data_IF_200029699718
#
_entry.id   IF_200029699718
#
_cell.length_a   1.000
_cell.length_b   1.000
_cell.length_c   1.000
_cell.angle_alpha   90.00
_cell.angle_beta   90.00
_cell.angle_gamma   90.00
#
_symmetry.space_group_name_H-M   'P 1'
#
loop_
_entity.id
_entity.type
_entity.pdbx_description
1 polymer ?
#
# COMPACT_ATOMS: atom_id res chain seq x y z
N UNK A 1 43.18 44.18 -6.68
CA UNK A 1 42.95 43.35 -5.56
C UNK A 1 41.06 43.09 -6.24
N UNK A 2 41.19 41.63 -6.83
CA UNK A 2 39.59 41.70 -7.32
C UNK A 2 38.73 41.06 -6.29
N UNK A 3 37.61 41.72 -6.34
CA UNK A 3 36.59 41.47 -5.49
C UNK A 3 35.33 40.96 -5.67
N UNK A 4 34.59 40.05 -5.63
CA UNK A 4 33.49 39.33 -6.16
C UNK A 4 33.48 38.71 -7.35
N UNK A 5 33.82 37.44 -7.80
CA UNK A 5 32.91 36.26 -7.57
C UNK A 5 32.40 35.46 -6.74
N UNK A 6 30.97 35.65 -6.76
CA UNK A 6 29.98 35.46 -5.84
C UNK A 6 29.89 34.08 -6.48
N UNK A 7 29.93 33.14 -5.37
CA UNK A 7 29.87 31.63 -5.72
C UNK A 7 28.35 31.34 -6.01
N UNK A 8 28.00 31.22 -6.87
CA UNK A 8 26.37 30.49 -7.62
C UNK A 8 26.93 29.16 -6.72
N UNK A 9 26.34 29.07 -5.37
CA UNK A 9 25.82 27.74 -4.63
C UNK A 9 24.65 27.53 -5.59
N UNK A 10 24.17 26.91 -6.41
CA UNK A 10 23.03 25.97 -7.14
C UNK A 10 22.67 25.66 -5.99
N UNK A 11 21.23 26.26 -5.45
CA UNK A 11 20.47 25.54 -4.60
C UNK A 11 19.95 24.28 -6.00
N UNK A 12 21.02 23.26 -5.46
CA UNK A 12 20.07 22.13 -5.54
C UNK A 12 19.24 21.61 -4.74
N UNK A 13 17.97 22.81 -4.56
CA UNK A 13 16.67 21.83 -3.93
C UNK A 13 16.67 20.72 -3.69
N UNK A 14 16.28 19.84 -2.45
CA UNK A 14 16.47 18.31 -3.06
C UNK A 14 14.64 18.07 -3.38
N UNK A 15 14.90 17.46 -4.86
CA UNK A 15 13.43 17.47 -5.43
C UNK A 15 12.80 16.51 -4.13
N UNK A 16 11.95 16.94 -3.52
CA UNK A 16 11.43 16.52 -2.50
C UNK A 16 10.43 15.65 -3.77
N UNK A 17 10.70 13.97 -3.45
CA UNK A 17 10.07 13.00 -3.83
C UNK A 17 8.69 13.22 -3.64
N UNK A 18 7.57 13.17 -4.38
CA UNK A 18 6.23 13.45 -4.28
C UNK A 18 5.70 12.53 -3.02
N UNK A 19 5.38 13.07 -1.78
CA UNK A 19 4.73 12.52 -0.71
C UNK A 19 3.83 10.97 -1.25
N UNK A 20 4.69 10.25 -0.66
CA UNK A 20 3.42 9.03 -1.38
C UNK A 20 3.02 8.58 0.01
N UNK A 21 1.98 8.93 -0.05
CA UNK A 21 0.56 8.50 0.78
C UNK A 21 0.15 7.10 0.49
N UNK A 22 0.20 6.05 1.02
CA UNK A 22 -0.57 5.02 0.75
C UNK A 22 -1.29 3.86 1.73
N UNK A 23 -2.39 3.47 1.77
CA UNK A 23 -2.84 2.76 2.52
C UNK A 23 -3.55 0.80 1.97
N UNK A 24 -2.95 -0.12 2.15
CA UNK A 24 -3.53 -0.95 1.94
C UNK A 24 -4.24 -1.69 3.02
N UNK A 25 -4.98 -2.49 2.95
CA UNK A 25 -6.16 -3.05 4.09
C UNK A 25 -6.41 -4.47 3.85
N UNK A 26 -6.35 -5.64 3.99
CA UNK A 26 -7.16 -6.48 3.47
C UNK A 26 -7.55 -7.33 5.01
N UNK A 27 -8.83 -8.12 4.66
CA UNK A 27 -9.44 -8.36 6.39
C UNK A 27 -10.35 -9.24 5.54
N UNK A 28 -10.91 -10.44 6.82
CA UNK A 28 -11.61 -11.41 6.36
C UNK A 28 -12.73 -10.94 7.23
N UNK A 29 -14.32 -11.68 6.96
CA UNK A 29 -15.53 -11.12 7.42
C UNK A 29 -15.38 -11.32 9.02
N UNK A 30 -14.30 -12.13 9.67
CA UNK A 30 -15.00 -12.64 11.19
C UNK A 30 -13.89 -11.52 11.73
N UNK A 31 -12.95 -10.69 10.87
CA UNK A 31 -11.70 -9.95 11.58
C UNK A 31 -10.39 -10.52 12.60
N UNK A 32 -10.46 -12.01 11.75
CA UNK A 32 -9.68 -13.32 12.08
C UNK A 32 -8.20 -13.32 11.33
N UNK A 33 -8.13 -11.78 10.18
CA UNK A 33 -7.44 -11.50 9.55
C UNK A 33 -7.46 -10.00 9.36
N UNK A 34 -6.27 -9.92 9.76
CA UNK A 34 -5.71 -8.13 8.88
C UNK A 34 -4.11 -8.45 9.17
N UNK A 35 -4.26 -7.77 7.32
CA UNK A 35 -3.04 -8.13 6.30
C UNK A 35 -3.11 -6.14 6.06
N UNK A 36 -2.22 -5.36 6.68
CA UNK A 36 -2.24 -3.76 6.43
C UNK A 36 -0.84 -3.54 6.08
N UNK A 37 -0.72 -3.19 4.92
CA UNK A 37 0.43 -1.32 4.38
C UNK A 37 -0.20 -0.31 4.38
N UNK A 38 0.83 0.74 5.57
CA UNK A 38 0.92 1.94 5.28
C UNK A 38 2.20 2.29 4.80
N UNK A 39 2.12 3.63 4.13
CA UNK A 39 2.94 4.19 3.40
C UNK A 39 3.09 6.04 3.86
N UNK A 40 3.40 6.44 4.96
CA UNK A 40 2.70 8.27 5.15
C UNK A 40 4.72 8.54 5.48
N UNK A 41 5.04 9.86 4.80
CA UNK A 41 6.18 10.86 5.28
C UNK A 41 7.15 9.86 5.04
N UNK A 42 7.96 8.66 4.35
CA UNK A 42 8.38 7.74 3.43
C UNK A 42 8.67 6.76 4.46
N UNK A 43 7.98 6.84 5.49
CA UNK A 43 7.72 5.13 6.25
C UNK A 43 6.93 4.97 6.01
N UNK A 44 7.33 3.41 5.26
CA UNK A 44 6.52 1.97 5.23
C UNK A 44 6.40 1.40 6.55
N UNK A 45 5.29 0.77 6.88
CA UNK A 45 4.94 -0.28 7.44
C UNK A 45 3.93 -1.45 7.24
N UNK A 46 4.23 -2.66 7.56
CA UNK A 46 3.23 -4.17 7.32
C UNK A 46 2.70 -4.75 8.88
N UNK A 47 1.62 -4.82 8.77
CA UNK A 47 1.33 -5.73 9.84
C UNK A 47 0.27 -6.94 9.06
N UNK A 48 0.96 -7.88 8.99
CA UNK A 48 0.28 -9.67 9.17
C UNK A 48 -0.51 -9.85 10.74
N UNK A 49 -1.44 -9.41 11.04
CA UNK A 49 -2.02 -10.25 12.40
C UNK A 49 -2.98 -10.77 12.03
N UNK A 50 -3.02 -12.15 12.59
CA UNK A 50 -3.92 -13.74 11.77
C UNK A 50 -4.12 -14.48 12.84
N UNK A 51 -5.54 -14.71 13.34
CA UNK A 51 -4.86 -16.26 13.93
C UNK A 51 -4.71 -17.40 13.82
N UNK A 52 -4.11 -18.45 14.40
CA UNK A 52 -3.82 -19.40 13.65
C UNK A 52 -4.65 -20.56 14.85
N UNK A 53 -4.70 -22.02 14.22
CA UNK A 53 -4.86 -23.10 15.29
C UNK A 53 -3.57 -23.74 15.84
N UNK A 54 -4.10 -23.46 17.12
CA UNK A 54 -3.18 -24.45 18.36
C UNK A 54 -2.82 -25.72 18.13
N UNK A 55 -2.08 -26.99 18.80
CA UNK A 55 -1.62 -27.86 18.94
C UNK A 55 -3.43 -28.47 19.82
N UNK A 56 -3.90 -28.07 19.99
CA UNK A 56 -5.83 -28.51 20.74
C UNK A 56 -6.86 -28.32 19.34
N UNK A 57 -6.68 -28.00 18.00
CA UNK A 57 -7.31 -27.00 17.53
C UNK A 57 -8.52 -25.80 17.72
N UNK A 58 -7.79 -25.52 18.76
CA UNK A 58 -8.21 -24.02 19.30
C UNK A 58 -7.69 -22.79 18.38
N UNK A 59 -8.59 -21.72 17.98
CA UNK A 59 -8.16 -20.40 17.57
C UNK A 59 -7.27 -19.62 18.59
N UNK A 60 -6.10 -19.36 18.07
CA UNK A 60 -5.58 -18.76 19.00
C UNK A 60 -4.70 -17.19 18.30
N UNK A 61 -4.60 -16.31 18.54
CA UNK A 61 -3.94 -15.18 18.21
C UNK A 61 -2.57 -15.43 17.85
N UNK A 62 -1.88 -15.11 16.74
CA UNK A 62 -0.83 -15.17 15.99
C UNK A 62 0.12 -13.96 16.72
N UNK A 63 1.26 -14.01 17.07
CA UNK A 63 2.01 -12.90 17.25
C UNK A 63 2.18 -12.09 15.95
N UNK A 64 1.84 -11.09 16.17
CA UNK A 64 1.82 -10.34 14.56
C UNK A 64 3.18 -10.64 14.25
N UNK A 65 3.00 -10.33 12.43
CA UNK A 65 3.97 -9.98 12.01
C UNK A 65 4.81 -8.57 11.71
N UNK A 66 4.85 -7.21 11.80
CA UNK A 66 5.55 -6.09 11.85
C UNK A 66 6.81 -5.84 11.54
N UNK A 67 6.94 -4.88 10.50
CA UNK A 67 8.08 -4.40 9.00
C UNK A 67 7.97 -3.14 9.42
N UNK A 68 8.98 -2.78 9.87
CA UNK A 68 8.81 -0.80 10.15
C UNK A 68 10.11 -1.10 8.92
N UNK A 69 10.28 -0.07 7.91
CA UNK A 69 11.39 0.55 6.84
C UNK A 69 11.01 1.76 6.38
N UNK A 70 12.14 3.07 6.56
CA UNK A 70 12.31 4.30 5.61
C UNK A 70 12.32 3.30 3.99
N UNK A 71 11.62 4.38 3.34
CA UNK A 71 11.60 4.17 1.95
C UNK A 71 12.20 5.51 0.94
N UNK A 72 13.65 5.73 0.20
CA UNK A 72 13.91 6.64 -0.17
C UNK A 72 13.53 6.92 -1.31
N UNK A 73 14.22 8.08 -1.95
CA UNK A 73 13.09 8.49 -3.28
C UNK A 73 12.60 7.94 -4.33
N UNK A 74 13.97 7.33 -4.66
CA UNK A 74 13.76 6.16 -5.78
C UNK A 74 12.48 5.10 -5.32
N UNK A 75 12.93 4.22 -4.50
CA UNK A 75 12.25 3.12 -4.09
C UNK A 75 10.54 3.62 -4.36
N UNK A 76 10.33 5.18 -3.53
CA UNK A 76 8.73 5.55 -3.38
C UNK A 76 8.28 5.83 -5.24
N UNK A 77 9.12 6.39 -6.09
CA UNK A 77 8.90 6.36 -7.18
C UNK A 77 9.21 5.33 -8.15
N UNK A 78 9.98 4.71 -7.92
CA UNK A 78 9.62 2.90 -8.55
C UNK A 78 8.34 2.67 -8.07
N UNK A 79 7.80 2.40 -6.94
CA UNK A 79 6.60 1.75 -6.29
C UNK A 79 5.13 2.41 -7.13
N UNK A 80 5.50 4.08 -7.40
CA UNK A 80 4.23 4.67 -8.18
C UNK A 80 4.22 4.02 -9.33
N UNK A 81 5.35 3.98 -9.79
CA UNK A 81 5.35 3.83 -11.03
C UNK A 81 4.83 2.08 -11.60
N UNK A 82 5.48 1.26 -10.81
CA UNK A 82 5.04 -0.22 -10.91
C UNK A 82 3.48 0.05 -10.44
N UNK A 83 3.11 1.04 -9.26
CA UNK A 83 1.66 0.48 -9.32
C UNK A 83 0.77 1.25 -10.76
N UNK A 84 1.15 2.19 -11.23
CA UNK A 84 0.38 2.79 -12.53
C UNK A 84 0.63 1.64 -13.70
N UNK A 85 1.78 1.20 -13.74
CA UNK A 85 1.90 0.09 -15.29
C UNK A 85 1.09 -1.07 -14.70
N UNK A 86 0.73 -1.62 -13.70
CA UNK A 86 -0.30 -2.43 -13.12
C UNK A 86 -1.99 -1.79 -13.22
N UNK A 87 -2.20 -0.75 -13.81
CA UNK A 87 -3.60 -0.34 -13.73
C UNK A 87 -4.20 0.16 -12.70
N UNK A 88 -3.45 0.08 -11.34
CA UNK A 88 -4.29 0.70 -10.46
C UNK A 88 -5.15 2.06 -10.07
N UNK A 89 -4.47 3.08 -11.00
CA UNK A 89 -5.30 4.27 -11.34
C UNK A 89 -6.55 3.88 -12.13
N UNK A 90 -6.75 2.68 -12.70
CA UNK A 90 -8.03 2.29 -13.24
C UNK A 90 -9.11 1.63 -12.72
N UNK A 91 -8.89 1.23 -11.39
CA UNK A 91 -9.33 0.38 -10.49
C UNK A 91 -10.54 1.19 -10.37
N UNK A 92 -11.58 0.63 -10.40
CA UNK A 92 -12.85 1.24 -9.53
C UNK A 92 -12.84 1.70 -8.26
N UNK A 93 -13.49 2.07 -7.99
CA UNK A 93 -13.60 3.24 -6.41
C UNK A 93 -14.37 1.62 -5.55
N UNK A 94 -15.31 0.57 -6.11
CA UNK A 94 -15.98 -0.57 -5.42
C UNK A 94 -16.25 -1.34 -5.94
N UNK A 95 -15.90 -2.86 -5.40
CA UNK A 95 -16.12 -4.03 -6.02
C UNK A 95 -17.00 -5.15 -5.40
N UNK A 96 -17.99 -5.99 -5.29
CA UNK A 96 -18.81 -5.73 -6.80
C UNK A 96 -19.36 -4.60 -6.93
N UNK A 97 -19.32 -3.91 -8.09
CA UNK A 97 -20.55 -2.76 -8.67
C UNK A 97 -21.85 -2.92 -8.77
N UNK A 98 -21.97 -4.09 -8.73
CA UNK A 98 -23.56 -4.42 -8.50
C UNK A 98 -23.93 -4.97 -7.08
N UNK A 99 -25.47 -4.60 -6.66
CA UNK A 99 -26.38 -5.27 -5.97
C UNK A 99 -26.21 -6.69 -5.77
N UNK A 100 -25.79 -7.66 -6.66
CA UNK A 100 -25.41 -9.09 -6.19
C UNK A 100 -24.93 -9.03 -4.97
N UNK A 101 -25.87 -10.07 -4.41
CA UNK A 101 -25.29 -10.98 -2.95
C UNK A 101 -24.38 -11.77 -3.12
N UNK A 102 -22.64 -11.84 -3.62
CA UNK A 102 -21.91 -12.36 -3.55
C UNK A 102 -21.70 -13.47 -2.06
N UNK A 103 -21.26 -14.97 -2.37
CA UNK A 103 -20.98 -15.84 -1.22
C UNK A 103 -19.35 -15.90 -1.75
N UNK A 104 -18.97 -15.29 -0.51
CA UNK A 104 -17.17 -15.72 -0.77
C UNK A 104 -17.28 -15.77 0.72
N UNK A 105 -15.77 -16.06 1.11
CA UNK A 105 -14.86 -16.38 2.32
C UNK A 105 -14.97 -15.21 3.23
N UNK A 106 -14.97 -13.99 2.22
CA UNK A 106 -15.84 -12.87 2.77
C UNK A 106 -14.12 -12.24 2.99
N UNK A 107 -12.81 -12.16 2.42
CA UNK A 107 -11.73 -11.90 1.81
C UNK A 107 -12.67 -10.23 1.63
N UNK A 108 -11.87 -9.01 2.31
CA UNK A 108 -11.94 -7.80 1.68
C UNK A 108 -10.90 -6.94 1.58
N UNK A 109 -11.14 -6.03 0.96
CA UNK A 109 -9.48 -5.09 0.57
C UNK A 109 -10.35 -3.54 0.30
N UNK A 110 -8.97 -3.00 1.04
CA UNK A 110 -8.79 -1.13 0.48
C UNK A 110 -8.29 -0.86 0.15
N UNK A 111 -7.57 -0.49 -0.92
CA UNK A 111 -6.60 0.57 -1.32
C UNK A 111 -6.89 1.97 -1.38
N UNK A 112 -5.58 2.60 -0.98
CA UNK A 112 -5.91 4.30 -1.15
C UNK A 112 -4.45 5.06 -1.34
N UNK A 113 -4.33 5.20 -2.52
CA UNK A 113 -3.07 5.72 -2.80
C UNK A 113 -2.79 7.24 -3.14
N UNK A 114 -2.07 8.14 -2.87
CA UNK A 114 -2.21 9.79 -3.29
C UNK A 114 -0.35 10.01 -3.30
N UNK A 115 0.03 10.47 -4.37
CA UNK A 115 1.05 11.31 -4.79
C UNK A 115 0.41 12.20 -5.81
N UNK A 116 1.53 12.45 -6.39
CA UNK A 116 1.70 13.61 -7.49
C UNK A 116 1.27 12.91 -8.84
N UNK A 117 1.46 11.96 -8.95
CA UNK A 117 0.81 11.21 -10.48
C UNK A 117 0.18 9.83 -10.33
N UNK A 118 -0.73 9.77 -9.03
CA UNK A 118 -1.46 8.69 -8.54
C UNK A 118 -2.12 8.91 -7.23
N UNK A 119 -4.00 9.25 -7.76
CA UNK A 119 -4.46 9.76 -6.84
C UNK A 119 -5.87 8.78 -7.13
N UNK A 120 -5.92 7.47 -6.04
CA UNK A 120 -7.42 6.71 -6.18
C UNK A 120 -7.81 6.10 -4.63
N UNK A 121 -8.84 5.82 -4.53
CA UNK A 121 -9.14 5.24 -3.68
C UNK A 121 -10.00 3.62 -4.39
N UNK A 122 -10.09 2.46 -4.37
CA UNK A 122 -10.71 1.15 -4.43
C UNK A 122 -10.96 0.41 -3.48
N UNK A 123 -12.14 -0.31 -3.00
CA UNK A 123 -12.53 -0.88 -2.67
C UNK A 123 -13.14 -2.31 -2.83
N UNK A 124 -13.18 -3.52 -2.06
CA UNK A 124 -14.37 -4.55 -2.53
C UNK A 124 -13.94 -5.82 -1.66
N UNK A 125 -15.05 -6.69 -2.17
CA UNK A 125 -14.48 -7.87 -1.28
C UNK A 125 -15.46 -8.75 -2.35
N UNK A 126 -14.93 -10.16 -2.14
CA UNK A 126 -15.20 -11.45 -3.29
C UNK A 126 -14.67 -11.20 -4.60
N UNK A 127 -14.63 -10.07 -5.19
CA UNK A 127 -14.56 -9.61 -6.33
C UNK A 127 -12.85 -9.12 -6.67
N UNK A 128 -12.34 -9.00 -6.91
CA UNK A 128 -11.00 -8.21 -6.85
C UNK A 128 -10.33 -7.39 -8.47
N UNK A 129 -9.79 -6.78 -8.41
CA UNK A 129 -9.39 -5.78 -9.61
C UNK A 129 -8.55 -6.42 -10.34
N UNK A 130 -8.14 -6.36 -11.45
CA UNK A 130 -6.99 -7.00 -12.02
C UNK A 130 -5.57 -6.17 -11.74
N UNK A 131 -4.98 -7.88 -11.62
CA UNK A 131 -3.89 -7.44 -11.39
C UNK A 131 -3.80 -7.48 -9.52
N UNK A 132 -4.72 -7.68 -8.74
CA UNK A 132 -4.66 -7.06 -7.78
C UNK A 132 -3.60 -8.02 -6.65
N UNK A 133 -3.39 -9.65 -7.17
CA UNK A 133 -2.81 -10.06 -6.37
C UNK A 133 -0.98 -9.40 -6.23
N UNK A 134 -1.10 -8.99 -7.52
CA UNK A 134 0.43 -8.52 -8.05
C UNK A 134 0.92 -6.95 -7.36
N UNK A 135 -0.16 -6.80 -6.90
CA UNK A 135 -0.35 -5.27 -5.93
C UNK A 135 -0.07 -5.50 -4.51
N UNK A 136 -0.98 -6.46 -4.24
CA UNK A 136 -0.64 -6.91 -2.83
C UNK A 136 0.76 -7.66 -2.55
N UNK A 137 1.46 -8.30 -3.68
CA UNK A 137 2.68 -8.88 -3.40
C UNK A 137 3.88 -7.68 -3.73
N UNK A 138 3.49 -6.84 -4.52
CA UNK A 138 4.91 -5.87 -4.87
C UNK A 138 4.73 -5.07 -3.10
N UNK A 139 3.42 -4.86 -2.63
CA UNK A 139 3.66 -3.81 -1.14
C UNK A 139 4.17 -4.60 -0.34
N UNK A 140 3.79 -6.57 -0.47
CA UNK A 140 5.13 -7.07 1.07
C UNK A 140 6.27 -7.44 0.77
N UNK A 141 7.20 -7.24 -0.46
CA UNK A 141 8.80 -7.34 -0.42
C UNK A 141 9.05 -6.02 -0.52
N UNK A 142 8.51 -5.09 0.24
CA UNK A 142 9.11 -3.43 -0.46
C UNK A 142 9.84 -3.51 1.56
#
# INVERSE_FOLDING_TARGET
MSFRFFVLFIFSWPVAAGELHLVFRESHFLNQYRHEFYINEAQYVYIDDHFKLNDEGKWVPKIPALKIKTLNSDDQTKLINQLVELGVGEWKSEYPASDVSLICDGLSFTLYVKSDTLNMYSSGGCDFPPNYEKVRQILEDL
#
